data_IF_618507999172
#
_entry.id   IF_618507999172
#
_cell.length_a   1.000
_cell.length_b   1.000
_cell.length_c   1.000
_cell.angle_alpha   90.00
_cell.angle_beta   90.00
_cell.angle_gamma   90.00
#
_symmetry.space_group_name_H-M   'P 1'
#
loop_
_entity.id
_entity.type
_entity.pdbx_description
1 polymer ?
#
# COMPACT_ATOMS: atom_id res chain seq x y z
N UNK A 1 10.50 -18.24 -13.92
CA UNK A 1 9.67 -18.66 -12.96
C UNK A 1 10.55 -19.07 -11.59
N UNK A 2 10.77 -20.05 -11.89
CA UNK A 2 11.57 -20.89 -10.75
C UNK A 2 12.62 -20.07 -10.08
N UNK A 3 13.78 -19.11 -10.61
CA UNK A 3 14.34 -18.59 -9.69
C UNK A 3 13.85 -17.08 -9.47
N UNK A 4 12.86 -16.57 -9.90
CA UNK A 4 12.34 -14.97 -9.66
C UNK A 4 11.48 -16.27 -8.18
N UNK A 5 10.66 -16.95 -8.23
CA UNK A 5 10.50 -17.24 -6.54
C UNK A 5 11.34 -17.68 -5.78
N UNK A 6 12.68 -18.38 -6.07
CA UNK A 6 13.51 -18.45 -4.87
C UNK A 6 14.19 -17.32 -4.35
N UNK A 7 14.38 -16.15 -5.16
CA UNK A 7 14.84 -14.95 -4.89
C UNK A 7 13.50 -14.14 -4.00
N UNK A 8 12.25 -14.56 -3.92
CA UNK A 8 11.37 -14.07 -3.32
C UNK A 8 11.38 -14.40 -2.00
N UNK A 9 11.74 -15.58 -2.03
CA UNK A 9 11.61 -16.43 -0.42
C UNK A 9 12.91 -16.30 0.12
N UNK A 10 14.12 -15.60 -0.41
CA UNK A 10 15.48 -15.26 -0.37
C UNK A 10 15.31 -13.70 0.50
N UNK A 11 14.22 -13.36 -0.54
CA UNK A 11 13.85 -11.60 0.26
C UNK A 11 13.49 -11.44 1.58
N UNK A 12 12.28 -12.60 1.29
CA UNK A 12 11.41 -12.33 2.93
C UNK A 12 12.33 -13.25 4.00
N UNK A 13 13.28 -14.22 3.28
CA UNK A 13 14.09 -14.12 4.50
C UNK A 13 15.03 -13.52 5.24
N UNK A 14 15.85 -13.00 4.58
CA UNK A 14 16.27 -11.88 4.52
C UNK A 14 15.71 -10.51 5.60
N UNK A 15 14.97 -10.71 5.01
CA UNK A 15 13.95 -9.55 5.66
C UNK A 15 13.16 -9.96 7.42
N UNK A 16 13.11 -11.06 7.42
CA UNK A 16 12.74 -12.01 8.66
C UNK A 16 13.61 -11.92 9.94
N UNK A 17 15.46 -11.90 8.91
CA UNK A 17 16.80 -11.92 9.80
C UNK A 17 17.11 -10.64 10.56
N UNK A 18 16.13 -9.82 9.41
CA UNK A 18 16.61 -8.13 10.12
C UNK A 18 17.79 -7.68 9.22
N UNK A 19 18.51 -8.60 8.47
CA UNK A 19 19.18 -8.14 6.82
C UNK A 19 18.77 -7.39 5.78
N UNK A 20 17.88 -5.66 6.22
CA UNK A 20 17.44 -4.87 5.45
C UNK A 20 18.14 -4.75 4.10
N UNK A 21 19.22 -4.05 4.53
CA UNK A 21 20.41 -3.69 3.33
C UNK A 21 20.28 -4.57 2.02
N UNK A 22 20.99 -5.99 2.63
CA UNK A 22 20.59 -7.22 1.85
C UNK A 22 19.46 -7.49 1.03
N UNK A 23 18.27 -7.36 1.69
CA UNK A 23 17.24 -8.34 1.33
C UNK A 23 16.85 -6.53 0.44
N UNK A 24 17.16 -5.11 0.16
CA UNK A 24 16.89 -4.13 -0.64
C UNK A 24 17.44 -4.32 -1.45
N UNK A 25 19.10 -4.67 -1.39
CA UNK A 25 20.11 -4.87 -2.93
C UNK A 25 19.32 -6.16 -3.60
N UNK A 26 18.64 -7.34 -3.40
CA UNK A 26 18.11 -8.40 -3.78
C UNK A 26 16.72 -7.94 -4.67
N UNK A 27 16.61 -7.15 -3.78
CA UNK A 27 14.70 -6.41 -4.78
C UNK A 27 14.73 -5.51 -5.58
N UNK A 28 16.02 -4.95 -5.74
CA UNK A 28 16.38 -3.87 -6.79
C UNK A 28 16.71 -4.48 -7.96
N UNK A 29 17.47 -5.87 -7.60
CA UNK A 29 18.03 -6.64 -8.43
C UNK A 29 16.46 -7.33 -9.21
N UNK A 30 15.42 -8.41 -8.56
CA UNK A 30 14.50 -8.27 -9.22
C UNK A 30 13.57 -6.82 -10.10
N UNK A 31 13.41 -6.03 -9.48
CA UNK A 31 12.88 -4.51 -9.79
C UNK A 31 13.94 -4.02 -11.44
N UNK A 32 15.10 -4.78 -11.75
CA UNK A 32 15.83 -4.56 -12.62
C UNK A 32 15.09 -5.88 -13.96
N UNK A 33 14.91 -6.62 -13.38
CA UNK A 33 14.43 -7.65 -14.26
C UNK A 33 13.15 -7.25 -14.73
N UNK A 34 12.57 -6.85 -13.72
CA UNK A 34 10.76 -6.35 -14.24
C UNK A 34 10.53 -5.10 -13.39
N UNK A 35 10.36 -4.18 -14.19
CA UNK A 35 9.94 -2.57 -13.31
C UNK A 35 9.21 -2.26 -13.53
N UNK A 36 8.00 -3.05 -13.69
CA UNK A 36 6.49 -3.23 -13.74
C UNK A 36 5.87 -4.13 -12.83
N UNK A 37 6.75 -4.71 -11.73
CA UNK A 37 6.41 -5.76 -10.65
C UNK A 37 5.76 -4.80 -9.43
N UNK A 38 4.17 -5.38 -9.69
CA UNK A 38 3.81 -4.39 -8.21
C UNK A 38 4.45 -5.10 -7.02
N UNK A 39 4.70 -6.46 -6.91
CA UNK A 39 5.20 -7.41 -6.10
C UNK A 39 6.03 -7.13 -5.50
N UNK A 40 7.63 -6.43 -6.56
CA UNK A 40 8.59 -6.27 -6.38
C UNK A 40 8.63 -4.60 -5.39
N UNK A 41 7.69 -3.71 -6.15
CA UNK A 41 7.83 -2.42 -5.36
C UNK A 41 6.89 -2.42 -3.71
N UNK A 42 5.89 -3.73 -3.54
CA UNK A 42 5.45 -3.55 -2.54
C UNK A 42 5.95 -4.05 -1.58
N UNK A 43 7.41 -5.16 -1.84
CA UNK A 43 8.26 -5.83 -1.07
C UNK A 43 9.20 -4.56 -0.92
N UNK A 44 10.05 -3.95 -1.86
CA UNK A 44 10.49 -2.61 -1.65
C UNK A 44 10.41 -1.58 -0.16
N UNK A 45 8.95 -1.44 -0.49
CA UNK A 45 8.64 -0.18 0.78
C UNK A 45 8.11 -0.98 1.90
N UNK A 46 8.19 -2.59 2.41
CA UNK A 46 8.10 -3.16 2.97
C UNK A 46 9.35 -3.39 4.07
N UNK A 47 10.79 -3.36 3.15
CA UNK A 47 12.04 -3.04 3.74
C UNK A 47 12.21 -1.73 4.41
N UNK A 48 11.78 -0.63 3.66
CA UNK A 48 12.44 1.01 4.26
C UNK A 48 11.26 1.18 5.29
N UNK A 49 10.07 0.73 5.43
CA UNK A 49 8.96 0.57 6.70
C UNK A 49 10.15 0.14 7.34
N UNK A 50 10.16 -0.95 7.76
CA UNK A 50 11.12 -1.55 8.88
C UNK A 50 12.57 -1.24 9.04
N UNK A 51 12.76 -0.42 7.92
CA UNK A 51 14.23 1.03 7.80
C UNK A 51 13.34 2.14 8.92
N UNK A 52 12.55 2.08 8.98
CA UNK A 52 11.58 3.27 9.36
C UNK A 52 11.89 4.55 8.55
N UNK A 53 12.08 4.66 7.39
CA UNK A 53 12.11 5.42 5.85
C UNK A 53 10.70 5.32 5.68
N UNK A 54 9.58 5.98 6.14
CA UNK A 54 8.26 5.91 5.90
C UNK A 54 7.87 7.06 4.48
N UNK A 55 8.70 7.72 4.43
CA UNK A 55 8.61 8.73 3.06
C UNK A 55 8.83 7.92 1.78
N UNK A 56 10.49 7.17 1.89
CA UNK A 56 10.14 6.16 1.20
C UNK A 56 9.59 4.91 0.98
N UNK A 57 8.82 4.35 2.18
CA UNK A 57 8.27 3.06 1.98
C UNK A 57 7.12 3.41 1.09
N UNK A 58 6.30 5.07 1.79
CA UNK A 58 4.90 5.46 0.87
C UNK A 58 4.93 5.33 0.11
N UNK A 59 6.65 6.34 -0.94
CA UNK A 59 6.79 6.19 -2.63
C UNK A 59 6.19 4.54 -3.12
N UNK A 60 6.97 3.91 -2.79
CA UNK A 60 7.00 2.26 -2.83
C UNK A 60 5.35 1.77 -3.27
N UNK A 61 4.86 2.04 -1.88
CA UNK A 61 3.59 1.38 -2.01
C UNK A 61 2.42 2.17 -2.69
N UNK A 62 2.71 3.64 -3.25
CA UNK A 62 2.02 4.66 -3.87
C UNK A 62 2.27 3.89 -5.64
N UNK A 63 3.94 3.57 -5.79
CA UNK A 63 3.71 3.01 -7.48
C UNK A 63 3.31 1.37 -7.47
N UNK A 64 3.58 0.76 -6.10
CA UNK A 64 2.71 -0.98 -5.97
C UNK A 64 1.60 -0.85 -7.04
N UNK A 65 0.83 0.20 -5.78
CA UNK A 65 -0.73 0.22 -5.77
C UNK A 65 -1.14 0.88 -7.47
N UNK A 66 -0.60 2.00 -7.72
CA UNK A 66 -0.76 1.91 -8.97
C UNK A 66 -0.45 1.66 -10.29
N UNK A 67 0.50 0.83 -10.23
CA UNK A 67 0.83 -0.16 -11.25
C UNK A 67 -0.46 -1.89 -10.89
N UNK A 68 -0.52 -1.99 -9.89
CA UNK A 68 -1.95 -2.87 -9.72
C UNK A 68 -3.08 -1.95 -10.37
N UNK A 69 -3.59 -1.28 -10.50
CA UNK A 69 -4.45 -0.46 -10.88
C UNK A 69 -4.45 -0.30 -12.26
N UNK A 70 -3.09 0.04 -12.66
CA UNK A 70 -3.33 -0.18 -14.24
C UNK A 70 -3.17 -1.65 -15.36
N UNK A 71 -2.72 -2.84 -14.21
CA UNK A 71 -2.68 -4.12 -14.52
C UNK A 71 -4.48 -4.47 -14.62
N UNK A 72 -4.78 -3.93 -13.76
CA UNK A 72 -6.06 -4.49 -13.02
C UNK A 72 -7.31 -3.93 -14.32
N UNK A 73 -7.51 -2.39 -14.92
CA UNK A 73 -7.46 -1.77 -16.09
C UNK A 73 -7.33 -2.16 -17.25
N UNK A 74 -5.98 -2.93 -17.69
CA UNK A 74 -5.35 -3.46 -18.60
C UNK A 74 -6.08 -4.69 -19.13
N UNK A 75 -6.15 -5.42 -18.24
CA UNK A 75 -6.63 -6.45 -17.96
C UNK A 75 -8.01 -6.60 -17.98
N UNK A 76 -9.11 -5.35 -17.84
CA UNK A 76 -10.35 -5.15 -18.18
C UNK A 76 -11.20 -3.67 -18.47
N UNK A 77 -11.33 -4.19 -19.65
CA UNK A 77 -12.51 -2.88 -20.13
C UNK A 77 -13.78 -3.20 -19.21
N UNK A 78 -13.81 -3.09 -17.80
CA UNK A 78 -14.85 -3.18 -17.07
C UNK A 78 -15.56 -4.63 -16.75
N UNK A 79 -15.15 -5.52 -15.97
CA UNK A 79 -15.61 -7.03 -16.33
C UNK A 79 -16.21 -6.64 -14.88
N UNK A 80 -17.76 -7.18 -14.87
CA UNK A 80 -18.29 -7.23 -13.93
C UNK A 80 -18.12 -8.01 -12.25
N UNK A 81 -17.08 -8.69 -12.64
CA UNK A 81 -16.42 -9.84 -11.46
C UNK A 81 -16.23 -8.82 -10.25
N UNK A 82 -14.98 -7.98 -10.89
CA UNK A 82 -14.34 -6.73 -9.99
C UNK A 82 -15.46 -5.90 -9.25
N UNK A 83 -16.42 -5.42 -10.21
CA UNK A 83 -17.40 -4.89 -9.59
C UNK A 83 -18.49 -5.44 -8.26
N UNK A 84 -18.48 -6.64 -8.42
CA UNK A 84 -19.15 -7.72 -7.58
C UNK A 84 -17.81 -7.92 -6.31
N UNK A 85 -16.47 -8.15 -6.44
CA UNK A 85 -15.58 -8.31 -5.98
C UNK A 85 -15.55 -7.09 -4.23
N UNK A 86 -15.50 -5.66 -5.60
CA UNK A 86 -15.33 -4.50 -4.94
C UNK A 86 -16.71 -4.06 -3.94
N UNK A 87 -18.00 -4.27 -4.58
CA UNK A 87 -19.40 -4.26 -3.94
C UNK A 87 -19.27 -4.90 -2.41
N UNK A 88 -18.77 -6.23 -2.98
CA UNK A 88 -18.77 -7.05 -1.48
C UNK A 88 -17.57 -6.87 -0.46
N UNK A 89 -16.62 -5.81 -0.70
CA UNK A 89 -15.91 -5.15 0.22
C UNK A 89 -16.38 -3.84 0.63
N UNK A 90 -16.96 -3.17 -0.29
CA UNK A 90 -17.61 -1.80 0.27
C UNK A 90 -18.94 -2.02 1.61
N UNK A 91 -19.79 -3.34 1.47
CA UNK A 91 -20.74 -4.06 2.06
C UNK A 91 -20.21 -4.28 3.34
N UNK A 92 -18.93 -4.78 3.78
CA UNK A 92 -18.17 -4.74 4.93
C UNK A 92 -17.53 -3.49 5.54
N UNK A 93 -17.37 -2.62 4.87
CA UNK A 93 -16.38 -1.99 5.53
C UNK A 93 -17.83 -0.41 5.66
N UNK A 94 -17.51 -0.32 6.79
CA UNK A 94 -18.95 0.92 7.36
C UNK A 94 -18.02 2.11 7.26
N UNK A 95 -17.74 2.59 6.49
CA UNK A 95 -17.54 3.91 5.92
C UNK A 95 -18.23 4.95 5.18
N UNK A 96 -18.59 6.10 5.08
CA UNK A 96 -19.47 7.24 4.44
C UNK A 96 -18.84 7.09 2.77
N UNK A 97 -17.77 7.35 2.82
CA UNK A 97 -16.66 7.99 2.14
C UNK A 97 -16.79 7.51 1.05
N UNK A 98 -17.40 6.01 1.54
CA UNK A 98 -17.21 4.69 0.10
C UNK A 98 -17.89 5.00 -1.21
N UNK A 99 -19.70 5.36 -0.15
CA UNK A 99 -21.03 5.60 -0.59
C UNK A 99 -20.75 6.79 -1.90
N UNK A 100 -20.04 7.40 -1.83
CA UNK A 100 -19.84 8.44 -2.80
C UNK A 100 -19.52 8.44 -4.06
N UNK A 101 -18.40 7.09 -3.98
CA UNK A 101 -17.41 6.53 -5.34
C UNK A 101 -18.77 5.94 -6.64
N UNK A 102 -18.80 6.55 -7.69
CA UNK A 102 -19.36 6.40 -8.31
C UNK A 102 -19.54 5.03 -8.73
N UNK A 103 -20.29 3.97 -9.09
CA UNK A 103 -20.05 3.00 -9.81
C UNK A 103 -18.74 2.28 -10.41
N UNK A 104 -19.26 3.29 -11.63
CA UNK A 104 -18.04 3.22 -13.06
C UNK A 104 -16.73 3.83 -12.42
N UNK A 105 -16.80 4.59 -11.76
CA UNK A 105 -15.13 4.63 -11.24
C UNK A 105 -14.46 3.81 -10.73
N UNK A 106 -13.47 3.56 -11.80
CA UNK A 106 -12.13 2.69 -11.88
C UNK A 106 -11.09 2.58 -10.48
N UNK A 107 -11.26 4.07 -10.19
CA UNK A 107 -10.70 3.78 -8.97
C UNK A 107 -11.03 2.95 -7.54
N UNK A 108 -12.81 2.55 -7.88
CA UNK A 108 -12.88 1.07 -6.76
C UNK A 108 -12.07 0.17 -7.04
N UNK A 109 -11.15 -0.23 -7.68
CA UNK A 109 -10.57 -1.43 -8.25
C UNK A 109 -9.39 -1.24 -7.02
N UNK A 110 -9.37 -0.26 -6.40
CA UNK A 110 -8.60 0.01 -5.16
C UNK A 110 -8.09 -0.78 -4.20
N UNK A 111 -9.60 -1.40 -3.73
CA UNK A 111 -10.22 -1.46 -3.18
C UNK A 111 -9.47 -3.20 -3.36
N UNK A 112 -9.37 -3.57 -4.01
CA UNK A 112 -8.82 -5.22 -4.82
C UNK A 112 -7.26 -5.26 -3.51
N UNK A 113 -6.45 -4.18 -3.61
CA UNK A 113 -5.53 -3.77 -3.10
C UNK A 113 -5.52 -3.89 -1.80
N UNK A 114 -6.22 -3.82 -0.75
CA UNK A 114 -6.76 -3.92 0.17
C UNK A 114 -5.07 -3.50 1.21
N UNK A 115 -4.74 -4.26 1.20
CA UNK A 115 -2.99 -4.60 1.79
C UNK A 115 -2.52 -3.51 1.19
N UNK A 116 -2.01 -3.65 0.03
CA UNK A 116 -1.03 -2.20 -0.17
C UNK A 116 -1.72 -1.21 0.31
N UNK A 117 -2.65 -0.59 0.35
CA UNK A 117 -3.85 0.73 0.56
C UNK A 117 -3.45 0.83 2.21
N UNK A 118 -3.48 -0.47 3.07
CA UNK A 118 -2.92 -0.67 4.39
C UNK A 118 -1.82 -0.52 4.84
N UNK A 119 -0.57 -0.68 3.84
CA UNK A 119 0.42 -0.55 3.88
C UNK A 119 1.09 1.00 4.00
N UNK A 120 0.48 1.83 2.98
CA UNK A 120 0.49 2.93 2.36
C UNK A 120 0.13 3.90 3.50
N UNK A 121 -0.94 3.49 3.90
CA UNK A 121 -1.65 4.39 5.52
C UNK A 121 -0.99 4.07 6.75
N UNK A 122 0.09 2.93 6.75
CA UNK A 122 1.17 2.76 8.21
C UNK A 122 1.88 3.65 7.55
N UNK A 123 2.40 3.84 6.19
CA UNK A 123 3.81 4.15 6.09
C UNK A 123 3.57 5.80 6.06
N UNK A 124 1.89 6.45 6.07
CA UNK A 124 2.09 7.51 6.45
C UNK A 124 1.64 8.17 7.48
N UNK A 125 0.87 7.17 8.66
CA UNK A 125 0.35 7.92 9.61
C UNK A 125 1.29 7.57 10.84
N UNK A 126 2.32 6.47 10.43
CA UNK A 126 3.16 5.82 11.84
C UNK A 126 4.83 6.62 12.08
N UNK A 127 5.00 7.35 10.67
CA UNK A 127 5.98 8.60 11.34
C UNK A 127 5.37 9.64 12.62
N UNK A 128 4.28 9.81 12.33
CA UNK A 128 3.58 10.82 13.50
C UNK A 128 3.11 10.53 15.04
N UNK A 129 2.62 9.17 14.95
CA UNK A 129 2.68 8.16 16.22
C UNK A 129 4.20 8.50 16.42
N UNK A 130 4.30 7.82 17.78
CA UNK A 130 5.36 7.84 18.68
C UNK A 130 5.80 6.33 18.43
N UNK A 131 5.94 5.49 17.20
CA UNK A 131 6.15 4.58 16.58
C UNK A 131 6.62 3.34 17.33
N UNK A 132 7.78 3.81 18.38
CA UNK A 132 8.19 2.87 19.37
C UNK A 132 7.55 2.00 20.34
N UNK A 133 6.54 2.53 20.76
CA UNK A 133 5.47 2.41 21.69
C UNK A 133 4.20 2.07 21.41
N UNK A 134 3.60 2.41 20.25
CA UNK A 134 2.13 1.95 19.94
C UNK A 134 2.38 0.52 19.53
N UNK A 135 1.66 -0.61 20.50
CA UNK A 135 1.48 -2.13 20.08
C UNK A 135 1.07 -2.45 18.66
N UNK A 136 0.67 -1.25 18.30
CA UNK A 136 -0.39 -1.89 16.78
C UNK A 136 0.64 -1.97 15.80
N UNK A 137 1.60 -0.52 15.93
CA UNK A 137 2.97 -0.55 15.10
C UNK A 137 3.80 -2.00 15.37
N UNK A 138 4.08 -2.43 16.84
CA UNK A 138 4.98 -3.29 16.90
C UNK A 138 4.81 -4.72 16.54
N UNK A 139 2.88 -4.86 16.59
CA UNK A 139 2.49 -6.18 15.97
C UNK A 139 2.35 -5.68 14.45
N UNK A 140 2.36 -4.45 13.58
CA UNK A 140 2.52 -4.98 11.98
C UNK A 140 3.95 -4.60 11.64
N UNK A 141 4.99 -4.47 12.44
CA UNK A 141 6.27 -4.64 11.86
C UNK A 141 6.65 -6.24 11.90
N UNK A 142 5.97 -6.61 12.88
CA UNK A 142 6.26 -8.65 13.36
C UNK A 142 5.22 -8.90 11.91
N UNK A 143 4.48 -8.79 11.70
CA UNK A 143 3.46 -8.99 10.21
C UNK A 143 4.67 -8.71 9.44
N UNK A 144 4.92 -7.23 8.90
CA UNK A 144 5.89 -7.16 7.84
C UNK A 144 7.11 -8.45 7.82
N UNK A 145 7.55 -8.49 9.09
CA UNK A 145 8.90 -9.71 9.24
C UNK A 145 8.44 -11.14 8.54
N UNK A 146 6.90 -11.34 8.64
CA UNK A 146 6.52 -12.56 8.47
C UNK A 146 6.45 -13.62 9.39
N UNK A 147 6.60 -12.78 10.52
CA UNK A 147 6.22 -13.38 12.08
C UNK A 147 4.48 -13.92 12.19
N UNK A 148 4.94 -15.45 12.38
CA UNK A 148 3.15 -15.90 12.71
C UNK A 148 2.58 -15.19 13.89
N UNK A 149 2.43 -14.09 14.31
CA UNK A 149 1.86 -13.44 15.08
C UNK A 149 0.13 -13.31 15.91
N UNK A 150 -0.25 -13.81 16.72
CA UNK A 150 -1.46 -13.85 16.78
C UNK A 150 -1.85 -12.32 16.95
N UNK A 151 -2.74 -11.18 16.09
CA UNK A 151 -2.98 -9.77 16.24
C UNK A 151 -4.18 -9.52 17.22
N UNK A 152 -3.72 -8.59 17.85
CA UNK A 152 -5.16 -7.92 19.04
C UNK A 152 -6.45 -7.38 18.04
N UNK A 153 -7.64 -7.71 18.88
CA UNK A 153 -8.79 -7.07 17.75
C UNK A 153 -8.79 -5.76 17.98
N UNK A 154 -7.48 -4.91 18.77
CA UNK A 154 -7.33 -3.55 18.66
C UNK A 154 -6.77 -3.11 17.30
N UNK A 155 -5.97 -3.70 16.81
CA UNK A 155 -4.89 -3.74 15.53
C UNK A 155 -5.96 -4.07 14.20
N UNK A 156 -6.56 -5.46 14.46
CA UNK A 156 -7.80 -5.68 13.11
C UNK A 156 -8.71 -4.60 13.31
N UNK A 157 -9.36 -4.03 14.21
CA UNK A 157 -10.07 -3.02 13.42
C UNK A 157 -9.73 -1.86 13.20
N UNK A 158 -8.45 -1.30 14.07
CA UNK A 158 -7.72 -0.17 13.37
C UNK A 158 -7.39 -0.35 11.72
N UNK A 159 -6.79 -1.13 10.85
CA UNK A 159 -6.11 -1.89 9.73
C UNK A 159 -7.39 -1.29 8.66
N UNK A 160 -9.07 -1.89 9.50
CA UNK A 160 -10.03 -1.72 8.86
C UNK A 160 -10.70 -0.68 9.13
N UNK A 161 -10.74 -0.22 9.67
CA UNK A 161 -11.61 1.62 10.19
C UNK A 161 -10.54 2.53 10.07
N UNK A 162 -9.44 2.67 9.47
CA UNK A 162 -8.16 3.81 10.28
C UNK A 162 -7.69 3.28 8.88
N UNK A 163 -6.68 2.57 8.90
CA UNK A 163 -5.21 2.39 7.90
C UNK A 163 -6.36 2.14 6.48
N UNK A 164 -7.34 1.30 6.31
CA UNK A 164 -7.39 1.02 4.76
C UNK A 164 -8.38 2.26 4.31
N UNK A 165 -9.44 2.59 5.03
CA UNK A 165 -9.82 4.25 4.89
C UNK A 165 -8.62 5.34 4.41
N UNK A 166 -7.95 5.40 5.49
CA UNK A 166 -6.84 6.55 4.92
C UNK A 166 -6.05 6.18 3.75
N UNK A 167 -5.66 4.99 3.40
CA UNK A 167 -4.76 4.42 2.56
C UNK A 167 -5.81 4.79 0.95
N UNK A 168 -6.86 4.66 0.99
CA UNK A 168 -8.32 4.74 0.12
C UNK A 168 -8.26 6.34 -0.37
N UNK A 169 -8.75 7.25 1.07
CA UNK A 169 -9.02 8.71 0.55
C UNK A 169 -7.49 9.19 0.20
N UNK A 170 -6.23 9.21 0.25
CA UNK A 170 -4.99 9.40 -0.06
C UNK A 170 -4.94 9.05 -1.19
N UNK A 171 -5.09 7.63 -1.75
CA UNK A 171 -5.23 7.12 -3.02
C UNK A 171 -5.82 8.02 -3.91
N UNK A 172 -7.00 8.28 -4.27
CA UNK A 172 -8.01 8.57 -4.46
C UNK A 172 -7.22 10.50 -4.79
N UNK A 173 -6.39 10.87 -4.19
CA UNK A 173 -6.30 12.44 -4.28
C UNK A 173 -5.05 12.76 -4.90
N UNK A 174 -4.44 11.43 -4.67
CA UNK A 174 -3.23 11.00 -5.08
C UNK A 174 -2.80 10.66 -6.59
N UNK A 175 -3.24 9.63 -6.93
CA UNK A 175 -3.54 8.70 -8.34
C UNK A 175 -3.82 9.62 -9.33
N UNK A 176 -2.96 9.63 -10.76
CA UNK A 176 -3.62 10.02 -11.30
C UNK A 176 -3.57 8.80 -12.59
N UNK A 177 -5.03 8.31 -12.91
CA UNK A 177 -4.81 7.43 -14.41
C UNK A 177 -4.23 7.47 -15.27
N UNK A 178 -4.11 8.69 -15.68
CA UNK A 178 -3.52 9.39 -16.97
C UNK A 178 -2.09 8.71 -17.36
N UNK A 179 -1.43 8.43 -16.24
CA UNK A 179 -0.16 7.88 -15.71
C UNK A 179 -0.11 6.67 -16.53
N UNK A 180 0.94 6.21 -17.68
CA UNK A 180 1.37 5.26 -17.87
C UNK A 180 2.40 4.38 -16.79
N UNK A 181 2.12 3.21 -17.17
CA UNK A 181 2.75 2.01 -16.36
C UNK A 181 4.33 2.58 -16.09
N UNK A 182 4.78 2.69 -17.46
CA UNK A 182 6.21 3.57 -17.25
C UNK A 182 6.60 4.81 -16.30
N UNK A 183 5.59 6.01 -16.20
CA UNK A 183 5.86 6.76 -15.70
C UNK A 183 5.51 7.28 -14.14
N UNK A 184 4.72 5.32 -14.05
CA UNK A 184 4.50 5.64 -12.75
C UNK A 184 5.48 5.47 -11.44
N UNK A 185 6.73 4.68 -12.74
CA UNK A 185 7.89 4.00 -11.93
C UNK A 185 8.70 5.06 -11.37
N UNK A 186 8.51 6.29 -11.64
CA UNK A 186 9.23 7.52 -11.14
C UNK A 186 8.63 8.77 -11.41
N UNK A 187 7.47 9.08 -11.73
CA UNK A 187 6.58 10.15 -10.64
C UNK A 187 6.40 10.37 -9.56
N UNK A 188 6.15 9.09 -8.50
CA UNK A 188 6.11 9.26 -7.02
C UNK A 188 7.14 9.50 -6.50
N UNK A 189 8.67 9.37 -7.04
CA UNK A 189 9.72 9.81 -6.57
C UNK A 189 10.33 10.71 -6.63
N UNK A 190 9.45 11.49 -7.86
CA UNK A 190 10.46 12.98 -8.53
C UNK A 190 9.33 14.18 -7.52
N UNK A 191 8.22 13.74 -6.97
CA UNK A 191 7.13 14.20 -6.20
C UNK A 191 7.35 14.97 -4.83
N UNK A 192 7.18 16.32 -4.85
CA UNK A 192 8.12 17.13 -3.67
C UNK A 192 7.41 16.32 -2.19
N UNK A 193 8.19 16.17 -1.35
CA UNK A 193 7.99 15.50 -0.12
C UNK A 193 6.64 15.98 0.49
N UNK A 194 6.75 17.44 0.66
CA UNK A 194 5.67 18.54 1.43
C UNK A 194 4.21 18.21 0.25
N UNK A 195 4.39 18.04 -0.89
CA UNK A 195 3.01 18.43 -1.36
C UNK A 195 2.28 16.59 -1.03
N UNK A 196 2.86 15.54 -0.96
CA UNK A 196 2.24 14.19 -0.93
C UNK A 196 1.63 14.44 0.94
N UNK A 197 2.87 15.09 1.48
CA UNK A 197 2.48 15.33 3.22
C UNK A 197 1.31 16.39 3.38
N UNK A 198 1.08 17.75 2.65
CA UNK A 198 -0.26 18.40 2.73
C UNK A 198 -1.78 17.46 2.26
N UNK A 199 -1.14 16.27 1.26
CA UNK A 199 -2.41 15.56 0.74
C UNK A 199 -2.66 14.56 2.09
N UNK A 200 -1.64 13.82 2.42
CA UNK A 200 -1.97 13.26 3.92
C UNK A 200 -2.58 14.32 4.75
N UNK A 201 -2.28 15.06 5.10
CA UNK A 201 -3.14 16.08 6.29
C UNK A 201 -4.64 16.45 5.73
N UNK A 202 -5.10 16.83 4.26
CA UNK A 202 -6.29 16.62 4.27
C UNK A 202 -7.07 15.39 4.11
N UNK A 203 -6.10 13.96 3.87
CA UNK A 203 -7.45 13.06 4.14
C UNK A 203 -7.35 13.03 5.35
N UNK A 204 -6.42 12.94 6.19
CA UNK A 204 -6.57 12.92 7.63
C UNK A 204 -7.73 13.50 7.86
N UNK A 205 -8.30 15.42 8.00
CA UNK A 205 -8.99 16.13 7.92
C UNK A 205 -10.53 15.70 7.40
N UNK A 206 -10.54 15.27 6.01
CA UNK A 206 -11.35 14.24 5.83
C UNK A 206 -12.14 12.77 6.76
N UNK A 207 -11.09 12.25 7.26
CA UNK A 207 -11.67 10.99 7.76
C UNK A 207 -12.23 11.45 9.15
N UNK A 208 -11.78 12.70 10.00
CA UNK A 208 -12.08 13.12 11.10
C UNK A 208 -13.92 13.91 10.45
N UNK A 209 -13.89 14.25 9.96
CA UNK A 209 -15.65 14.36 9.50
C UNK A 209 -16.61 13.26 9.11
N UNK A 210 -15.65 12.14 9.36
CA UNK A 210 -16.87 11.22 8.33
C UNK A 210 -16.19 9.89 9.71
N UNK A 211 -16.14 10.11 10.80
CA UNK A 211 -16.09 9.42 12.26
C UNK A 211 -16.02 10.54 13.28
#
# INVERSE_FOLDING_TARGET
MLQKNETLEDIKKLKSEGKLEEAIVLSGQLLSEDMYDPETYSLIGKIYYLLCDFDVASRYFLSALHIELLHAKREREINEVYLKETDAILSSINTPLIKDLAKSDLRRLLLLFGHTLIHLAHSLADDSINSGMAEEIIEYKEILKGANIETSEKYKKMETEFYLTLGLVFSLAVIDEKLTIKEVTTEYFIRDVNELKAIYFDALAILKKIH
#
